data_IF_581583014494
#
_entry.id   IF_581583014494
#
_cell.length_a   1.000
_cell.length_b   1.000
_cell.length_c   1.000
_cell.angle_alpha   90.00
_cell.angle_beta   90.00
_cell.angle_gamma   90.00
#
_symmetry.space_group_name_H-M   'P 1'
#
loop_
_entity.id
_entity.type
_entity.pdbx_description
1 polymer ?
#
# COMPACT_ATOMS: atom_id res chain seq x y z
N UNK A 1 5.95 -9.78 21.75
CA UNK A 1 5.59 -8.92 21.24
C UNK A 1 4.29 -7.84 21.92
N UNK A 2 4.87 -6.22 22.25
CA UNK A 2 4.24 -6.20 23.26
C UNK A 2 3.10 -5.06 22.39
N UNK A 3 1.67 -5.46 23.39
CA UNK A 3 0.40 -4.78 22.70
C UNK A 3 0.31 -3.55 22.05
N UNK A 4 1.30 -2.78 22.66
CA UNK A 4 1.33 -1.44 21.96
C UNK A 4 1.75 -1.46 20.64
N UNK A 5 2.51 -2.13 20.20
CA UNK A 5 3.08 -2.23 18.77
C UNK A 5 2.06 -2.32 17.65
N UNK A 6 1.47 -3.42 18.04
CA UNK A 6 0.22 -4.14 17.68
C UNK A 6 -0.41 -3.19 17.10
N UNK A 7 -1.27 -2.30 17.71
CA UNK A 7 -2.40 -1.29 18.33
C UNK A 7 -1.81 -0.23 17.13
N UNK A 8 -0.51 -0.09 17.47
CA UNK A 8 0.19 1.07 16.18
C UNK A 8 0.49 1.07 15.26
N UNK A 9 0.63 -0.55 14.57
CA UNK A 9 0.77 -1.14 13.30
C UNK A 9 -1.32 -0.67 12.89
N UNK A 10 -1.70 -1.48 13.43
CA UNK A 10 -3.29 -1.39 13.22
C UNK A 10 -3.49 -0.11 12.63
N UNK A 11 -3.25 0.52 13.60
CA UNK A 11 -3.90 1.90 12.97
C UNK A 11 -3.19 2.81 11.86
N UNK A 12 -1.62 2.60 11.87
CA UNK A 12 -0.75 3.16 10.97
C UNK A 12 -1.42 2.47 9.33
N UNK A 13 -1.47 1.15 9.72
CA UNK A 13 -2.35 0.65 8.28
C UNK A 13 -3.59 1.12 8.16
N UNK A 14 -4.44 1.61 8.80
CA UNK A 14 -5.87 1.70 8.90
C UNK A 14 -5.36 3.43 8.05
N UNK A 15 -4.39 4.44 8.83
CA UNK A 15 -4.26 5.57 7.79
C UNK A 15 -3.75 5.31 6.38
N UNK A 16 -2.83 4.66 6.48
CA UNK A 16 -2.43 4.23 4.99
C UNK A 16 -3.43 3.88 4.11
N UNK A 17 -4.41 2.69 4.37
CA UNK A 17 -5.67 2.56 3.66
C UNK A 17 -6.78 3.58 3.23
N UNK A 18 -7.49 4.48 4.46
CA UNK A 18 -7.60 5.50 3.90
C UNK A 18 -6.73 6.49 3.25
N UNK A 19 -5.47 6.87 3.47
CA UNK A 19 -5.58 7.88 2.61
C UNK A 19 -5.37 7.34 1.30
N UNK A 20 -5.26 5.89 0.72
CA UNK A 20 -5.17 5.60 -0.67
C UNK A 20 -6.85 5.76 -0.97
N UNK A 21 -7.93 5.55 -0.13
CA UNK A 21 -9.22 5.59 -0.64
C UNK A 21 -9.66 7.37 -1.22
N UNK A 22 -9.21 7.93 0.01
CA UNK A 22 -9.64 9.01 -0.11
C UNK A 22 -8.59 9.89 -1.22
N UNK A 23 -7.34 9.41 -1.55
CA UNK A 23 -6.76 9.62 -2.75
C UNK A 23 -6.68 9.48 -3.88
N UNK A 24 -7.94 8.21 -4.27
CA UNK A 24 -8.63 7.94 -4.92
C UNK A 24 -10.09 8.68 -5.67
N UNK A 25 -10.55 9.49 -4.54
CA UNK A 25 -11.57 10.16 -4.32
C UNK A 25 -11.43 11.37 -4.79
N UNK A 26 -10.28 11.89 -4.00
CA UNK A 26 -10.20 13.33 -4.55
C UNK A 26 -9.28 13.16 -5.69
N UNK A 27 -9.31 12.59 -6.93
CA UNK A 27 -8.50 12.71 -7.85
C UNK A 27 -6.68 13.16 -7.45
N UNK A 28 -6.71 12.67 -6.22
CA UNK A 28 -5.26 13.04 -6.14
C UNK A 28 -4.33 11.32 -5.66
N UNK A 29 -4.34 10.42 -6.37
CA UNK A 29 -4.46 8.74 -6.04
C UNK A 29 -2.73 8.87 -5.58
N UNK A 30 -2.11 9.61 -6.45
CA UNK A 30 -0.24 9.70 -5.92
C UNK A 30 -0.14 10.14 -4.59
N UNK A 31 -0.92 11.12 -3.79
CA UNK A 31 -0.94 11.02 -2.61
C UNK A 31 -1.41 10.31 -1.70
N UNK A 32 -2.39 9.74 -1.77
CA UNK A 32 -2.64 8.28 -1.36
C UNK A 32 -1.54 7.21 -0.99
N UNK A 33 -0.91 7.12 -2.48
CA UNK A 33 0.46 5.93 -2.35
C UNK A 33 1.08 6.61 -1.82
N UNK A 34 1.91 7.94 -1.92
CA UNK A 34 3.42 8.04 -1.26
C UNK A 34 2.88 8.23 -0.13
N UNK A 35 1.47 8.43 1.04
CA UNK A 35 1.72 8.65 2.23
C UNK A 35 1.50 6.91 2.69
N UNK A 36 0.53 5.73 1.99
CA UNK A 36 1.02 4.40 2.10
C UNK A 36 2.78 3.59 2.03
N UNK A 37 3.18 4.57 1.09
CA UNK A 37 4.63 4.54 0.70
C UNK A 37 5.68 4.49 2.26
N UNK A 38 5.11 5.88 2.97
CA UNK A 38 5.76 6.63 4.01
C UNK A 38 5.49 5.51 5.24
N UNK A 39 4.20 5.22 5.26
CA UNK A 39 3.83 4.17 6.35
C UNK A 39 4.81 2.69 6.10
N UNK A 40 4.53 2.09 5.20
CA UNK A 40 5.47 1.11 4.83
C UNK A 40 6.80 1.38 5.15
N UNK A 41 7.42 2.20 5.13
CA UNK A 41 8.66 2.24 5.45
C UNK A 41 8.91 2.27 6.62
N UNK A 42 7.98 2.70 7.73
CA UNK A 42 7.73 3.08 9.21
C UNK A 42 7.56 1.53 9.61
N UNK A 43 7.11 0.81 8.66
CA UNK A 43 6.84 -0.55 9.12
C UNK A 43 7.85 -1.23 9.58
N UNK A 44 8.63 -1.27 8.12
CA UNK A 44 10.22 -2.09 8.11
C UNK A 44 11.13 -1.57 8.84
N UNK A 45 11.62 -0.15 9.34
CA UNK A 45 12.54 0.01 10.15
C UNK A 45 12.13 0.10 11.00
N UNK A 46 10.75 -0.22 11.38
CA UNK A 46 10.58 -1.12 13.36
C UNK A 46 10.25 -2.05 13.14
N UNK A 47 10.57 -3.15 12.03
CA UNK A 47 10.91 -4.42 12.47
C UNK A 47 12.45 -4.89 13.18
N UNK A 48 12.00 -6.31 13.59
CA UNK A 48 13.12 -6.92 14.10
C UNK A 48 14.70 -7.23 12.82
N UNK A 49 13.78 -7.12 11.75
CA UNK A 49 14.73 -7.74 10.38
C UNK A 49 14.48 -6.99 9.23
N UNK A 50 14.70 -5.52 9.42
CA UNK A 50 14.12 -4.86 8.42
C UNK A 50 14.33 -5.19 6.91
N UNK A 51 15.81 -6.00 6.79
CA UNK A 51 15.88 -6.49 5.39
C UNK A 51 14.73 -7.80 4.65
N UNK A 52 14.63 -8.93 5.57
CA UNK A 52 13.57 -9.77 4.90
C UNK A 52 11.87 -8.69 5.59
N UNK A 53 12.22 -8.22 5.69
CA UNK A 53 10.92 -7.44 5.74
C UNK A 53 10.40 -6.61 4.56
N UNK A 54 11.73 -5.85 4.05
CA UNK A 54 11.73 -5.11 2.99
C UNK A 54 11.57 -6.33 1.50
N UNK A 55 11.88 -7.35 1.83
CA UNK A 55 11.76 -8.37 0.80
C UNK A 55 10.63 -8.99 0.73
N UNK A 56 9.70 -9.29 1.83
CA UNK A 56 8.37 -9.56 1.74
C UNK A 56 7.54 -8.42 1.18
N UNK A 57 7.75 -7.00 1.63
CA UNK A 57 7.25 -5.85 0.72
C UNK A 57 7.77 -6.02 -0.55
N UNK A 58 8.80 -6.29 -1.36
CA UNK A 58 8.94 -6.27 -2.47
C UNK A 58 8.15 -7.10 -3.14
N UNK A 59 8.21 -8.32 -2.61
CA UNK A 59 7.73 -9.16 -3.25
C UNK A 59 5.98 -9.60 -3.58
N UNK A 60 5.01 -8.65 -2.31
CA UNK A 60 4.12 -8.48 -2.11
C UNK A 60 4.20 -7.00 -3.28
N UNK A 61 4.55 -6.02 -3.47
CA UNK A 61 4.52 -5.01 -4.57
C UNK A 61 4.35 -5.67 -6.04
N UNK A 62 5.48 -6.35 -6.18
CA UNK A 62 5.47 -7.20 -7.49
C UNK A 62 4.61 -8.13 -7.82
N UNK A 63 4.08 -8.92 -7.11
CA UNK A 63 2.96 -9.71 -7.23
C UNK A 63 1.44 -9.02 -7.46
N UNK A 64 1.79 -7.93 -6.51
CA UNK A 64 0.36 -6.89 -6.74
C UNK A 64 0.31 -6.40 -8.29
N UNK A 65 1.30 -5.72 -8.70
CA UNK A 65 1.96 -5.12 -10.01
C UNK A 65 1.50 -6.28 -11.12
N UNK A 66 2.33 -7.41 -11.23
CA UNK A 66 2.09 -8.24 -12.13
C UNK A 66 0.31 -8.67 -12.20
N UNK A 67 -0.14 -9.17 -11.13
CA UNK A 67 -1.46 -9.52 -11.60
C UNK A 67 -2.43 -8.68 -11.91
N UNK A 68 -1.87 -7.05 -11.32
CA UNK A 68 -3.01 -5.93 -11.63
C UNK A 68 -2.74 -5.99 -13.03
N UNK A 69 -1.48 -5.89 -13.42
CA UNK A 69 -1.03 -5.69 -15.36
C UNK A 69 -1.77 -7.11 -15.91
N UNK A 70 -1.86 -7.98 -15.17
CA UNK A 70 -2.52 -8.98 -16.00
C UNK A 70 -4.03 -9.03 -16.48
N UNK A 71 -4.56 -8.51 -15.07
CA UNK A 71 -6.10 -8.43 -15.33
C UNK A 71 -6.56 -7.40 -16.23
N UNK A 72 -5.48 -5.58 -16.50
CA UNK A 72 -5.77 -4.38 -17.42
C UNK A 72 -5.74 -5.21 -18.50
N UNK A 73 -4.50 -6.04 -18.95
CA UNK A 73 -4.30 -6.63 -20.24
C UNK A 73 -5.12 -7.49 -21.16
N UNK A 74 -5.79 -8.12 -20.10
CA UNK A 74 -6.92 -9.37 -20.33
C UNK A 74 -8.13 -8.70 -20.55
N UNK A 75 -8.63 -7.24 -20.34
CA UNK A 75 -9.39 -6.03 -20.57
C UNK A 75 -10.46 -7.08 -19.32
N UNK A 76 -10.15 -7.17 -18.02
CA UNK A 76 -10.63 -7.93 -17.34
C UNK A 76 -10.75 -7.00 -16.19
N UNK A 77 -10.50 -6.07 -16.23
CA UNK A 77 -10.47 -4.35 -15.53
C UNK A 77 -9.67 -3.40 -16.06
N UNK A 78 -10.73 -2.34 -16.44
CA UNK A 78 -10.51 -1.00 -16.81
C UNK A 78 -10.04 -0.09 -16.03
N UNK A 79 -9.15 1.03 -15.80
CA UNK A 79 -9.37 1.83 -15.43
C UNK A 79 -9.63 3.09 -15.60
N UNK A 80 -10.96 3.35 -15.30
CA UNK A 80 -11.32 4.65 -15.49
C UNK A 80 -10.88 5.88 -14.67
N UNK A 81 -10.17 6.68 -15.39
CA UNK A 81 -8.98 8.26 -15.03
C UNK A 81 -9.80 8.70 -13.54
N UNK A 82 -10.42 8.40 -13.46
CA UNK A 82 -11.65 9.70 -12.44
C UNK A 82 -12.48 10.54 -13.03
N UNK A 83 -11.59 11.13 -14.51
CA UNK A 83 -12.03 12.20 -15.05
C UNK A 83 -13.53 11.74 -16.32
N UNK A 84 -14.33 11.82 -15.35
CA UNK A 84 -15.83 11.53 -16.24
C UNK A 84 -16.17 13.15 -16.53
#
# INVERSE_FOLDING_TARGET
MSRNLLISNFVLFQIGWFACVLGGAYQAPLIGSLVAAVIIGIHVIRAQEPAKEMRLVVVALVIGLLFESLLTLNDLSVFTSGVL
#
